data_IF_085552783156
#
_entry.id   IF_085552783156
#
_cell.length_a   1.000
_cell.length_b   1.000
_cell.length_c   1.000
_cell.angle_alpha   90.00
_cell.angle_beta   90.00
_cell.angle_gamma   90.00
#
_symmetry.space_group_name_H-M   'P 1'
#
loop_
_entity.id
_entity.type
_entity.pdbx_description
1 polymer ?
#
# COMPACT_ATOMS: atom_id res chain seq x y z
N UNK A 1 57.58 -40.01 23.13
CA UNK A 1 57.23 -41.19 24.41
C UNK A 1 55.93 -41.01 24.76
N UNK A 2 55.06 -42.20 25.17
CA UNK A 2 54.01 -42.40 25.21
C UNK A 2 53.36 -43.40 24.82
N UNK A 3 54.05 -44.75 24.88
CA UNK A 3 53.15 -46.27 24.10
C UNK A 3 51.78 -46.57 24.94
N UNK A 4 51.37 -47.70 23.61
CA UNK A 4 50.46 -48.81 24.00
C UNK A 4 49.33 -48.72 25.29
N UNK A 5 48.32 -49.00 24.80
CA UNK A 5 47.18 -49.99 25.24
C UNK A 5 45.99 -49.51 24.98
N UNK A 6 45.15 -50.55 24.67
CA UNK A 6 45.26 -51.94 24.54
C UNK A 6 44.26 -52.85 23.77
N UNK A 7 44.66 -53.76 23.34
CA UNK A 7 43.52 -54.63 22.07
C UNK A 7 42.77 -55.92 22.35
N UNK A 8 42.32 -55.68 23.26
CA UNK A 8 41.87 -56.64 24.46
C UNK A 8 40.57 -56.53 24.63
N UNK A 9 39.00 -55.29 24.26
CA UNK A 9 38.03 -55.39 24.27
C UNK A 9 37.60 -55.96 22.91
N UNK A 10 37.42 -57.22 23.55
CA UNK A 10 36.82 -58.32 22.31
C UNK A 10 34.96 -58.27 22.28
N UNK A 11 34.66 -57.80 21.42
CA UNK A 11 33.19 -58.15 21.43
C UNK A 11 33.08 -59.93 21.17
N UNK A 12 33.24 -60.44 21.79
CA UNK A 12 33.28 -62.05 22.10
C UNK A 12 32.25 -63.12 21.71
N UNK A 13 30.77 -62.66 21.22
CA UNK A 13 29.69 -63.07 21.23
C UNK A 13 29.04 -62.37 19.76
N UNK A 14 29.88 -62.38 18.48
CA UNK A 14 29.13 -62.51 16.84
C UNK A 14 29.00 -64.33 16.58
N UNK A 15 28.86 -65.06 17.15
CA UNK A 15 29.14 -66.24 16.62
C UNK A 15 28.06 -66.21 15.83
N UNK A 16 28.15 -67.02 14.36
CA UNK A 16 27.43 -67.40 13.01
C UNK A 16 26.34 -66.60 12.35
N UNK A 17 27.62 -66.28 11.41
CA UNK A 17 26.77 -66.34 10.33
C UNK A 17 27.94 -65.81 8.86
N UNK A 18 28.49 -67.44 8.88
CA UNK A 18 29.57 -67.44 7.57
C UNK A 18 28.50 -68.14 6.13
N UNK A 19 27.42 -66.88 5.40
CA UNK A 19 27.43 -66.57 4.35
C UNK A 19 26.80 -65.28 3.68
N UNK A 20 27.07 -64.36 3.21
CA UNK A 20 26.36 -63.30 2.39
C UNK A 20 27.58 -62.87 1.67
N UNK A 21 28.42 -63.32 1.09
CA UNK A 21 29.78 -63.18 0.27
C UNK A 21 28.97 -62.47 -1.62
N UNK A 22 28.09 -63.67 -1.42
CA UNK A 22 27.16 -63.87 -2.42
C UNK A 22 26.15 -62.71 -3.33
N UNK A 23 24.88 -62.20 -2.36
CA UNK A 23 24.09 -61.59 -2.13
C UNK A 23 25.11 -60.03 -2.05
N UNK A 24 25.95 -59.92 -0.95
CA UNK A 24 26.22 -58.61 -1.55
C UNK A 24 27.25 -58.14 -2.66
N UNK A 25 27.89 -59.10 -3.12
CA UNK A 25 28.58 -59.26 -4.23
C UNK A 25 27.99 -58.15 -5.84
N UNK A 26 26.36 -59.15 -5.84
CA UNK A 26 25.41 -58.99 -6.28
C UNK A 26 24.91 -57.50 -6.61
N UNK A 27 24.55 -56.96 -5.20
CA UNK A 27 24.35 -55.76 -4.75
C UNK A 27 25.85 -54.76 -5.41
N UNK A 28 26.76 -54.77 -4.74
CA UNK A 28 27.51 -54.33 -5.30
C UNK A 28 28.31 -53.89 -6.35
N UNK A 29 27.80 -54.81 -7.29
CA UNK A 29 28.02 -55.26 -8.63
C UNK A 29 26.98 -54.26 -9.54
N UNK A 30 25.90 -54.19 -9.15
CA UNK A 30 24.59 -53.73 -9.54
C UNK A 30 24.87 -51.83 -8.86
N UNK A 31 25.36 -52.36 -7.96
CA UNK A 31 25.13 -50.64 -7.41
C UNK A 31 27.04 -49.91 -8.22
N UNK A 32 27.65 -50.34 -8.74
CA UNK A 32 28.67 -50.15 -9.28
C UNK A 32 28.49 -49.76 -10.94
N UNK A 33 27.33 -50.58 -11.71
CA UNK A 33 26.62 -50.66 -13.07
C UNK A 33 26.06 -49.67 -12.84
N UNK A 34 25.19 -49.11 -11.78
CA UNK A 34 23.98 -47.68 -11.72
C UNK A 34 25.25 -46.46 -11.53
N UNK A 35 25.98 -46.34 -10.91
CA UNK A 35 27.01 -45.53 -10.87
C UNK A 35 27.62 -45.09 -11.56
N UNK A 36 27.54 -46.12 -12.81
CA UNK A 36 28.44 -45.66 -14.40
C UNK A 36 27.33 -45.28 -15.07
N UNK A 37 26.15 -45.13 -14.85
CA UNK A 37 25.40 -44.85 -16.22
C UNK A 37 24.94 -43.52 -16.15
N UNK A 38 24.30 -42.94 -14.68
CA UNK A 38 24.18 -41.68 -14.81
C UNK A 38 25.18 -41.11 -13.18
N UNK A 39 25.66 -39.20 -14.02
CA UNK A 39 26.29 -38.50 -13.13
C UNK A 39 25.20 -38.59 -11.59
N UNK A 40 24.15 -39.17 -11.40
CA UNK A 40 23.34 -38.99 -10.29
C UNK A 40 23.00 -40.15 -9.57
N UNK A 41 23.52 -41.50 -10.23
CA UNK A 41 24.05 -42.57 -9.47
C UNK A 41 22.34 -43.48 -9.42
N UNK A 42 21.60 -42.49 -10.41
CA UNK A 42 20.39 -42.75 -10.16
C UNK A 42 19.65 -44.18 -11.01
N UNK A 43 18.51 -45.14 -11.04
CA UNK A 43 18.14 -45.64 -12.00
C UNK A 43 17.19 -45.22 -12.82
N UNK A 44 17.01 -45.30 -14.21
CA UNK A 44 15.93 -45.13 -15.36
C UNK A 44 14.73 -44.32 -14.89
N UNK A 45 14.26 -45.13 -14.12
CA UNK A 45 12.66 -45.17 -13.61
C UNK A 45 12.41 -43.89 -12.60
N UNK A 46 13.44 -43.84 -11.38
CA UNK A 46 13.91 -42.72 -11.17
C UNK A 46 14.34 -41.56 -11.64
N UNK A 47 14.93 -41.68 -12.73
CA UNK A 47 15.65 -40.16 -13.68
C UNK A 47 14.44 -39.93 -14.00
N UNK A 48 13.37 -40.60 -14.61
CA UNK A 48 12.05 -39.93 -15.40
C UNK A 48 10.89 -39.20 -14.41
N UNK A 49 11.22 -38.96 -12.86
CA UNK A 49 10.88 -38.17 -12.12
C UNK A 49 11.25 -36.92 -11.94
N UNK A 50 12.84 -36.99 -12.65
CA UNK A 50 13.22 -35.41 -12.70
C UNK A 50 13.28 -34.80 -14.26
N UNK A 51 12.76 -35.25 -14.82
CA UNK A 51 12.07 -34.55 -16.02
C UNK A 51 12.07 -33.10 -15.90
N UNK A 52 12.93 -32.60 -16.63
CA UNK A 52 13.08 -30.79 -16.60
C UNK A 52 11.61 -30.17 -16.82
N UNK A 53 11.34 -29.32 -15.86
CA UNK A 53 10.19 -28.60 -16.04
C UNK A 53 10.17 -28.10 -17.85
N UNK A 54 8.66 -27.83 -18.38
CA UNK A 54 8.66 -27.20 -19.55
C UNK A 54 9.18 -25.42 -19.14
N UNK A 55 10.11 -25.09 -20.34
CA UNK A 55 10.16 -23.73 -20.74
C UNK A 55 9.15 -22.77 -20.02
N UNK A 56 9.60 -21.72 -19.16
CA UNK A 56 8.23 -20.83 -18.71
C UNK A 56 8.52 -19.91 -19.73
N UNK A 57 7.07 -19.29 -20.02
CA UNK A 57 7.18 -18.52 -20.71
C UNK A 57 7.65 -17.02 -20.43
N UNK A 58 8.53 -16.64 -21.56
CA UNK A 58 9.37 -15.29 -20.76
C UNK A 58 7.90 -13.92 -20.66
N UNK A 59 7.96 -13.60 -19.38
CA UNK A 59 7.10 -12.60 -19.20
C UNK A 59 8.30 -11.63 -19.13
N UNK A 60 8.01 -9.85 -19.66
CA UNK A 60 9.17 -9.00 -19.54
C UNK A 60 8.84 -8.26 -18.25
N UNK A 61 9.94 -8.14 -17.65
CA UNK A 61 10.60 -7.86 -16.37
C UNK A 61 9.34 -6.73 -16.41
N UNK A 62 8.89 -5.84 -15.44
CA UNK A 62 7.55 -5.02 -15.19
C UNK A 62 8.62 -3.60 -15.59
N UNK A 63 9.19 -2.92 -15.86
CA UNK A 63 9.80 -1.23 -16.06
C UNK A 63 9.27 -1.08 -15.45
N UNK A 64 9.95 -0.35 -14.24
CA UNK A 64 9.92 0.40 -12.77
C UNK A 64 10.65 2.24 -13.58
N UNK A 65 9.29 2.25 -14.09
CA UNK A 65 9.64 3.97 -14.36
C UNK A 65 9.65 4.58 -12.95
N UNK A 66 10.79 5.09 -13.15
CA UNK A 66 11.13 6.75 -12.15
C UNK A 66 10.12 8.39 -12.74
N UNK A 67 9.70 8.40 -11.76
CA UNK A 67 9.32 9.86 -11.63
C UNK A 67 10.11 10.81 -12.22
N UNK A 68 9.91 11.99 -13.04
CA UNK A 68 10.90 13.17 -13.42
C UNK A 68 11.30 13.73 -11.71
N UNK A 69 12.23 14.04 -11.85
CA UNK A 69 12.59 14.88 -10.53
C UNK A 69 11.81 16.01 -9.69
N UNK A 70 11.67 16.30 -9.01
CA UNK A 70 10.88 17.33 -8.68
C UNK A 70 11.60 18.20 -8.98
N UNK A 71 10.81 19.22 -9.44
CA UNK A 71 11.10 20.88 -9.51
C UNK A 71 11.00 21.56 -8.81
N UNK A 72 11.90 22.63 -8.60
CA UNK A 72 11.81 23.72 -7.26
C UNK A 72 10.60 24.61 -7.92
N UNK A 73 9.97 25.65 -6.98
CA UNK A 73 9.50 26.69 -7.35
C UNK A 73 10.05 27.82 -7.99
N UNK A 74 11.38 27.64 -7.51
CA UNK A 74 11.91 28.85 -8.58
C UNK A 74 12.71 28.88 -9.95
N UNK A 75 11.33 27.65 -10.76
CA UNK A 75 11.66 28.17 -12.01
C UNK A 75 10.45 29.13 -12.45
N UNK A 76 9.68 29.19 -11.35
CA UNK A 76 8.12 29.84 -11.95
C UNK A 76 8.08 31.92 -11.56
N UNK A 77 9.42 31.95 -10.89
CA UNK A 77 10.37 33.36 -10.95
C UNK A 77 9.67 34.26 -11.78
N UNK A 78 9.84 33.67 -13.19
CA UNK A 78 9.34 34.50 -14.40
C UNK A 78 8.56 35.16 -14.62
N UNK A 79 7.23 34.16 -13.98
CA UNK A 79 6.07 34.12 -14.14
C UNK A 79 5.27 35.04 -12.91
N UNK A 80 5.97 35.63 -11.82
CA UNK A 80 5.50 36.11 -11.01
C UNK A 80 5.38 37.98 -11.91
N UNK A 81 3.98 38.78 -11.62
CA UNK A 81 3.89 40.08 -11.55
C UNK A 81 4.77 40.92 -11.28
N UNK A 82 5.33 41.75 -12.38
CA UNK A 82 6.48 42.77 -12.08
C UNK A 82 5.57 43.92 -11.94
N UNK A 83 6.45 44.85 -10.50
CA UNK A 83 6.05 46.30 -10.55
C UNK A 83 5.65 47.13 -11.26
N UNK A 84 4.64 46.90 -12.14
CA UNK A 84 3.97 47.65 -13.39
C UNK A 84 2.88 46.96 -14.03
N UNK A 85 2.65 45.68 -13.48
CA UNK A 85 1.83 44.58 -14.39
C UNK A 85 0.25 45.06 -13.66
N UNK A 86 -0.71 44.57 -14.47
CA UNK A 86 -1.84 44.75 -13.86
C UNK A 86 -2.36 43.63 -12.94
N UNK A 87 -1.79 42.60 -12.65
CA UNK A 87 -1.75 41.34 -11.78
C UNK A 87 -1.21 41.90 -10.35
N UNK A 88 -0.13 42.45 -10.96
CA UNK A 88 0.48 43.48 -9.48
C UNK A 88 0.17 44.35 -8.49
N UNK A 89 -1.11 44.70 -8.68
CA UNK A 89 -2.28 45.36 -8.41
C UNK A 89 -2.76 44.88 -7.14
N UNK A 90 -2.90 45.37 -5.97
CA UNK A 90 -3.59 45.51 -4.98
C UNK A 90 -4.90 44.87 -4.94
N UNK A 91 -5.01 43.28 -4.53
CA UNK A 91 -6.28 42.54 -4.96
C UNK A 91 -7.59 43.85 -4.67
N UNK A 92 -8.35 43.78 -5.70
CA UNK A 92 -9.31 44.83 -5.72
C UNK A 92 -10.34 44.37 -4.51
N UNK A 93 -10.27 45.67 -3.39
CA UNK A 93 -11.25 45.62 -2.46
C UNK A 93 -12.51 45.31 -2.88
N UNK A 94 -13.43 44.08 -2.56
CA UNK A 94 -14.71 44.01 -3.05
C UNK A 94 -15.59 44.99 -2.15
N UNK A 95 -15.97 46.36 -2.67
CA UNK A 95 -16.76 46.92 -1.88
C UNK A 95 -18.38 46.66 -2.45
N UNK A 96 -19.02 46.61 -1.46
CA UNK A 96 -20.22 46.84 -2.01
C UNK A 96 -20.75 47.80 -2.88
N UNK A 97 -21.33 46.87 -4.39
CA UNK A 97 -21.77 47.68 -5.33
C UNK A 97 -23.14 48.62 -4.54
N UNK A 98 -23.49 49.99 -5.29
CA UNK A 98 -24.28 50.54 -5.06
C UNK A 98 -25.20 50.09 -4.71
N UNK A 99 -25.90 48.92 -5.70
CA UNK A 99 -27.09 47.94 -5.50
C UNK A 99 -27.21 47.45 -5.07
N UNK A 100 -26.17 46.64 -4.18
CA UNK A 100 -25.89 45.50 -2.65
C UNK A 100 -26.40 46.39 -1.85
N UNK A 101 -25.62 48.17 -1.70
CA UNK A 101 -26.04 48.43 -0.36
C UNK A 101 -27.51 49.26 -0.51
N UNK A 102 -28.44 49.37 -1.70
CA UNK A 102 -30.00 49.90 -1.38
C UNK A 102 -30.11 48.84 -1.38
N UNK A 103 -30.18 47.25 -1.72
CA UNK A 103 -30.66 46.15 -1.03
C UNK A 103 -30.76 45.93 -0.03
N UNK A 104 -29.59 46.51 0.75
CA UNK A 104 -29.27 45.91 2.26
C UNK A 104 -30.17 46.99 3.18
N UNK A 105 -30.40 48.16 2.95
CA UNK A 105 -30.89 49.43 3.15
C UNK A 105 -32.44 49.23 2.84
N UNK A 106 -32.61 48.47 1.88
CA UNK A 106 -34.06 48.41 1.83
C UNK A 106 -34.71 47.12 2.92
N UNK A 107 -33.91 46.11 3.02
CA UNK A 107 -33.96 45.52 3.84
C UNK A 107 -34.49 45.29 5.09
N UNK A 108 -32.95 46.51 5.80
CA UNK A 108 -33.31 47.24 6.73
C UNK A 108 -34.48 47.77 7.17
N UNK A 109 -35.31 48.53 6.27
CA UNK A 109 -36.30 49.65 6.48
C UNK A 109 -37.46 48.24 6.24
N UNK A 110 -37.60 47.52 5.72
CA UNK A 110 -38.60 46.20 5.70
C UNK A 110 -38.62 45.75 6.91
N UNK A 111 -38.06 45.24 7.71
CA UNK A 111 -38.05 44.43 9.05
C UNK A 111 -38.23 45.21 10.13
N UNK A 112 -37.35 46.85 9.88
CA UNK A 112 -37.91 47.80 11.13
C UNK A 112 -39.64 47.85 10.97
N UNK A 113 -40.09 47.99 9.57
CA UNK A 113 -41.56 48.18 9.66
C UNK A 113 -42.44 47.37 9.75
N UNK A 114 -41.72 46.24 10.02
CA UNK A 114 -42.34 45.08 10.59
C UNK A 114 -42.63 44.99 11.57
N UNK A 115 -41.81 44.89 12.62
CA UNK A 115 -41.50 45.15 13.92
C UNK A 115 -42.44 46.67 14.55
N UNK A 116 -42.79 47.73 13.91
CA UNK A 116 -43.01 48.72 14.47
C UNK A 116 -45.29 48.28 13.86
N UNK A 117 -45.27 47.16 13.05
CA UNK A 117 -46.68 47.39 12.97
C UNK A 117 -47.02 46.22 13.84
N UNK A 118 -46.06 45.32 13.73
CA UNK A 118 -45.97 44.24 15.46
C UNK A 118 -46.23 44.70 16.33
N UNK A 119 -45.69 45.90 16.95
CA UNK A 119 -46.04 46.54 18.06
C UNK A 119 -47.44 47.10 18.31
N UNK A 120 -47.92 47.46 17.13
CA UNK A 120 -49.03 48.23 17.00
C UNK A 120 -50.29 47.55 17.22
N UNK A 121 -49.75 46.53 16.41
CA UNK A 121 -51.13 45.26 16.19
C UNK A 121 -51.02 45.13 17.54
N UNK A 122 -50.07 43.98 18.57
CA UNK A 122 -50.20 43.91 19.71
C UNK A 122 -51.03 45.03 20.81
N UNK A 123 -50.44 46.34 20.51
CA UNK A 123 -51.30 47.70 21.08
C UNK A 123 -53.02 47.55 20.77
N UNK A 124 -53.24 47.42 19.87
CA UNK A 124 -55.12 47.17 19.50
C UNK A 124 -55.27 45.97 20.07
N UNK A 125 -54.48 45.13 19.87
CA UNK A 125 -55.52 43.81 20.38
C UNK A 125 -55.76 43.48 21.90
N UNK A 126 -54.29 44.02 22.81
CA UNK A 126 -54.82 44.48 23.87
C UNK A 126 -55.83 45.50 24.04
N UNK A 127 -55.89 46.26 24.03
CA UNK A 127 -56.70 47.58 24.05
C UNK A 127 -58.42 47.36 23.21
N UNK A 128 -58.84 46.20 22.08
CA UNK A 128 -59.88 45.27 21.85
C UNK A 128 -60.16 44.41 23.10
N UNK A 129 -59.66 43.60 23.49
CA UNK A 129 -59.62 42.71 24.60
C UNK A 129 -59.91 43.34 26.03
N UNK A 130 -59.81 44.46 26.30
CA UNK A 130 -60.09 45.32 27.44
C UNK A 130 -61.22 45.80 27.14
N UNK A 131 -61.68 46.36 25.87
CA UNK A 131 -63.56 46.51 25.36
C UNK A 131 -64.00 45.62 25.43
N UNK A 132 -63.92 44.29 24.94
CA UNK A 132 -64.97 43.04 25.03
C UNK A 132 -64.91 42.04 26.51
N UNK A 133 -64.19 42.56 27.68
CA UNK A 133 -64.35 42.16 29.05
C UNK A 133 -64.79 42.69 29.86
N UNK A 134 -65.52 44.28 29.09
CA UNK A 134 -66.32 45.08 29.94
C UNK A 134 -67.65 44.69 29.04
#
# INVERSE_FOLDING_TARGET
>A
MGDYNDAFMRNQNNAVRATTKTQNRANVLQLKLIGQSHPTGLTANLLKLFEARPPLEFKPVPEKRKCPPYSGMGQFVSRFAEPGDPEYAPPVQEAETPSQRRARIHKLRLEKGAEKAAEELQKCDNAFSLLLII
#
